data_IF_411591573723
#
_entry.id   IF_411591573723
#
_cell.length_a   1.000
_cell.length_b   1.000
_cell.length_c   1.000
_cell.angle_alpha   90.00
_cell.angle_beta   90.00
_cell.angle_gamma   90.00
#
_symmetry.space_group_name_H-M   'P 1'
#
loop_
_entity.id
_entity.type
_entity.pdbx_description
1 polymer ?
#
# COMPACT_ATOMS: atom_id res chain seq x y z
N UNK A 1 17.77 -4.52 1.89
CA UNK A 1 16.48 -3.86 1.60
C UNK A 1 16.69 -3.07 0.72
N UNK A 2 15.40 -2.51 0.21
CA UNK A 2 15.69 -1.65 -1.11
C UNK A 2 14.42 -0.63 -0.92
N UNK A 3 14.44 0.85 -0.89
CA UNK A 3 13.40 1.76 -1.10
C UNK A 3 12.72 1.88 -2.55
N UNK A 4 11.73 1.98 -2.50
CA UNK A 4 10.74 1.98 -3.71
C UNK A 4 10.02 3.88 -3.15
N UNK A 5 10.23 4.62 -4.34
CA UNK A 5 9.62 6.23 -4.51
C UNK A 5 8.45 6.23 -4.75
N UNK A 6 7.24 5.92 -4.48
CA UNK A 6 5.85 6.10 -4.78
C UNK A 6 5.50 7.74 -5.26
N UNK A 7 4.89 8.02 -6.88
CA UNK A 7 4.40 9.78 -5.92
C UNK A 7 2.80 9.56 -6.61
N UNK A 8 2.21 10.35 -5.88
CA UNK A 8 0.95 10.14 -5.77
C UNK A 8 0.24 11.45 -6.09
N UNK A 9 -0.95 11.92 -6.73
CA UNK A 9 -1.24 12.87 -7.55
C UNK A 9 -2.69 13.90 -6.93
N UNK A 10 -3.53 12.48 -6.53
CA UNK A 10 -4.23 13.27 -5.94
C UNK A 10 -4.04 13.26 -4.43
N UNK A 11 -5.42 14.10 -3.58
CA UNK A 11 -5.31 14.35 -2.17
C UNK A 11 -5.67 12.93 -1.06
N UNK A 12 -6.81 11.95 -1.87
CA UNK A 12 -6.93 10.39 -1.76
C UNK A 12 -6.75 9.88 -3.39
N UNK A 13 -6.33 8.89 -3.14
CA UNK A 13 -5.66 7.84 -4.62
C UNK A 13 -5.22 6.42 -4.01
N UNK A 14 -5.76 5.65 -4.90
CA UNK A 14 -5.05 4.43 -5.14
C UNK A 14 -4.58 3.82 -6.04
N UNK A 15 -3.11 3.51 -6.13
CA UNK A 15 -2.50 2.98 -6.80
C UNK A 15 -2.12 1.44 -6.90
N UNK A 16 -2.31 1.29 -8.28
CA UNK A 16 -1.37 -0.45 -8.31
C UNK A 16 0.00 -0.29 -8.51
N UNK A 17 0.28 -0.79 -7.32
CA UNK A 17 2.03 -1.06 -7.31
C UNK A 17 2.70 -2.12 -7.51
N UNK A 18 2.12 -2.94 -8.16
CA UNK A 18 2.31 -4.54 -8.55
C UNK A 18 3.42 -4.74 -9.61
N UNK A 19 3.80 -4.01 -10.47
CA UNK A 19 4.25 -4.07 -11.00
C UNK A 19 5.61 -3.43 -10.51
N UNK A 20 5.44 -2.30 -9.60
CA UNK A 20 6.53 -1.64 -9.38
C UNK A 20 7.47 -2.59 -8.17
N UNK A 21 6.86 -3.42 -7.49
CA UNK A 21 7.08 -4.62 -6.44
C UNK A 21 7.87 -5.40 -7.31
N UNK A 22 6.98 -6.14 -8.33
CA UNK A 22 7.64 -7.31 -9.19
C UNK A 22 9.38 -6.37 -9.83
N UNK A 23 9.19 -5.55 -10.98
CA UNK A 23 10.66 -4.37 -10.80
C UNK A 23 11.79 -4.62 -9.55
N UNK A 24 11.18 -4.04 -8.50
CA UNK A 24 12.19 -3.87 -7.53
C UNK A 24 12.61 -5.76 -7.02
N UNK A 25 11.91 -6.30 -6.74
CA UNK A 25 12.53 -7.91 -6.69
C UNK A 25 13.12 -8.53 -7.49
N UNK A 26 13.35 -8.07 -8.86
CA UNK A 26 14.06 -7.95 -10.10
C UNK A 26 13.91 -9.82 -10.60
N UNK A 27 15.00 -10.00 -11.44
CA UNK A 27 14.83 -11.36 -12.22
C UNK A 27 16.08 -12.20 -11.33
N UNK A 28 14.92 -13.42 -10.72
CA UNK A 28 15.69 -14.50 -9.67
C UNK A 28 15.82 -15.82 -10.99
N UNK A 29 16.67 -16.72 -10.17
CA UNK A 29 16.79 -17.99 -11.24
C UNK A 29 15.22 -18.74 -10.34
N UNK A 30 15.50 -19.72 -11.21
CA UNK A 30 14.24 -20.65 -11.56
C UNK A 30 14.32 -21.49 -10.30
N UNK A 31 13.20 -21.44 -9.65
CA UNK A 31 12.99 -21.80 -8.25
C UNK A 31 13.35 -21.10 -7.06
N UNK A 32 13.82 -19.83 -7.36
CA UNK A 32 13.60 -19.20 -6.39
C UNK A 32 12.60 -18.69 -5.42
N UNK A 33 12.11 -18.79 -4.24
CA UNK A 33 11.06 -18.58 -3.79
C UNK A 33 11.33 -17.92 -2.58
N UNK A 34 10.39 -17.23 -1.80
CA UNK A 34 10.30 -16.62 -0.53
C UNK A 34 9.13 -15.74 -0.27
N UNK A 35 9.38 -14.89 0.83
CA UNK A 35 8.03 -13.80 1.43
C UNK A 35 8.80 -12.23 0.94
N UNK A 36 8.43 -11.60 0.41
CA UNK A 36 8.35 -9.92 0.20
C UNK A 36 7.40 -9.61 1.65
N UNK A 37 8.22 -8.92 2.26
CA UNK A 37 7.54 -7.61 2.94
C UNK A 37 7.79 -6.05 2.23
N UNK A 38 6.64 -5.67 2.34
CA UNK A 38 6.65 -4.09 2.00
C UNK A 38 6.26 -3.51 3.02
N UNK A 39 6.83 -2.23 3.54
CA UNK A 39 6.12 -1.42 4.61
C UNK A 39 6.28 0.25 4.27
N UNK A 40 5.28 0.98 4.45
CA UNK A 40 5.26 2.05 3.55
C UNK A 40 6.33 3.34 5.55
N UNK A 41 6.87 3.95 4.97
CA UNK A 41 7.19 5.40 6.29
C UNK A 41 6.46 6.27 6.00
N UNK A 42 4.92 6.02 6.13
CA UNK A 42 4.35 7.02 6.60
C UNK A 42 3.18 6.80 7.29
N UNK A 43 2.43 7.42 7.94
CA UNK A 43 1.46 7.34 8.91
C UNK A 43 -0.05 7.77 7.90
N UNK A 44 0.41 8.48 7.01
CA UNK A 44 -1.47 8.75 6.08
C UNK A 44 -1.60 8.09 4.60
N UNK A 45 -0.56 7.23 4.75
CA UNK A 45 -0.77 6.01 3.44
C UNK A 45 -0.74 4.97 4.27
N UNK A 46 -1.68 4.11 3.34
CA UNK A 46 -1.78 2.53 3.42
C UNK A 46 -0.67 1.60 2.40
N UNK A 47 -0.68 -0.12 3.00
CA UNK A 47 -0.54 -0.66 1.73
C UNK A 47 -1.51 -2.28 2.09
N UNK A 48 -2.26 -2.39 0.93
CA UNK A 48 -3.15 -4.00 1.00
C UNK A 48 -2.67 -4.51 -0.60
N UNK A 49 -3.54 -5.84 -0.19
CA UNK A 49 -4.16 -6.33 -1.49
C UNK A 49 -5.71 -5.96 -1.89
N UNK A 50 -6.20 -5.29 -2.99
CA UNK A 50 -7.67 -5.30 -3.29
C UNK A 50 -7.69 -5.76 -4.87
N UNK A 51 -8.80 -5.46 -5.15
CA UNK A 51 -8.74 -5.77 -6.71
C UNK A 51 -9.14 -4.02 -7.33
N UNK A 52 -8.81 -4.07 -8.20
CA UNK A 52 -8.96 -2.78 -8.92
C UNK A 52 -9.77 -2.82 -10.10
N UNK A 53 -10.79 -2.64 -10.53
CA UNK A 53 -11.08 -2.24 -11.96
C UNK A 53 -11.58 -0.59 -11.65
N UNK A 54 -12.13 0.28 -12.88
CA UNK A 54 -12.24 1.01 -12.85
C UNK A 54 -13.63 1.52 -11.76
N UNK A 55 -13.19 2.65 -10.71
CA UNK A 55 -14.55 3.21 -10.62
C UNK A 55 -14.40 2.24 -8.83
N UNK A 56 -13.43 0.88 -8.65
CA UNK A 56 -14.01 0.00 -7.12
C UNK A 56 -12.47 0.68 -6.47
N UNK A 57 -11.74 1.90 -6.90
CA UNK A 57 -11.27 2.90 -6.61
C UNK A 57 -11.80 3.79 -5.76
N UNK A 58 -12.56 3.98 -5.96
CA UNK A 58 -13.46 5.36 -5.70
C UNK A 58 -14.46 4.95 -4.44
N UNK A 59 -14.82 3.68 -4.90
CA UNK A 59 -16.07 3.07 -4.06
C UNK A 59 -15.17 2.60 -2.61
N UNK A 60 -14.02 2.05 -2.75
CA UNK A 60 -13.18 1.61 -1.70
C UNK A 60 -12.73 3.21 -1.01
N UNK A 61 -12.56 4.64 -1.35
CA UNK A 61 -11.96 4.98 -0.65
C UNK A 61 -13.60 5.95 -0.07
N UNK A 62 -14.76 6.16 -0.66
CA UNK A 62 -16.06 6.27 -0.46
C UNK A 62 -16.36 5.67 0.96
N UNK A 63 -16.45 4.48 0.85
CA UNK A 63 -16.53 3.59 1.95
C UNK A 63 -15.71 3.93 3.04
N UNK A 64 -14.39 4.20 2.80
CA UNK A 64 -13.74 4.33 3.84
C UNK A 64 -13.97 5.75 4.52
N UNK A 65 -14.53 6.29 3.82
CA UNK A 65 -14.65 7.97 4.69
C UNK A 65 -15.92 7.80 5.38
N UNK A 66 -16.92 7.01 5.06
CA UNK A 66 -18.17 6.86 5.72
C UNK A 66 -17.85 5.99 6.81
N UNK A 67 -16.78 4.73 6.83
CA UNK A 67 -16.77 3.95 8.22
C UNK A 67 -15.86 4.77 9.27
N UNK A 68 -15.06 6.11 8.76
CA UNK A 68 -14.76 6.51 9.91
C UNK A 68 -15.86 7.89 10.77
N UNK A 69 -15.55 7.65 12.33
CA UNK A 69 -16.33 8.59 13.25
C UNK A 69 -16.24 10.13 13.11
N UNK A 70 -17.11 10.92 13.14
CA UNK A 70 -17.44 12.06 12.96
C UNK A 70 -16.79 12.93 14.23
N UNK A 71 -15.75 12.74 14.29
CA UNK A 71 -15.72 13.14 16.14
C UNK A 71 -14.77 14.44 15.66
N UNK A 72 -14.73 15.39 17.02
CA UNK A 72 -13.82 16.57 17.40
C UNK A 72 -12.58 15.72 18.07
N UNK A 73 -11.45 15.41 16.77
CA UNK A 73 -10.79 14.76 17.19
C UNK A 73 -9.61 16.18 17.95
N UNK A 74 -8.19 15.63 18.70
CA UNK A 74 -7.79 16.10 19.85
C UNK A 74 -6.40 16.49 19.10
N UNK A 75 -6.18 15.85 17.84
CA UNK A 75 -4.93 16.24 17.65
C UNK A 75 -4.39 17.81 17.28
N UNK A 76 -3.23 18.03 17.94
CA UNK A 76 -2.87 19.36 18.30
C UNK A 76 -2.40 20.20 16.99
N UNK A 77 -1.93 19.46 16.15
CA UNK A 77 -1.27 20.02 14.91
C UNK A 77 -1.92 20.24 14.13
N UNK A 78 -2.67 19.19 13.80
CA UNK A 78 -4.24 19.11 12.61
C UNK A 78 -5.42 18.00 12.83
N UNK A 79 -6.10 18.51 13.67
CA UNK A 79 -7.46 17.50 13.78
C UNK A 79 -8.03 16.78 12.32
N UNK A 80 -8.28 17.91 11.46
CA UNK A 80 -8.33 17.43 10.25
C UNK A 80 -8.11 16.00 9.50
N UNK A 81 -6.66 15.64 9.88
CA UNK A 81 -5.83 14.70 9.22
C UNK A 81 -5.95 13.40 10.29
N UNK A 82 -6.70 13.70 11.36
CA UNK A 82 -6.76 11.96 12.06
C UNK A 82 -7.32 11.45 11.68
N UNK A 83 -8.57 11.13 10.36
CA UNK A 83 -9.09 9.95 9.83
C UNK A 83 -8.01 9.62 9.02
N UNK A 84 -7.11 10.15 8.31
CA UNK A 84 -6.16 9.50 7.52
C UNK A 84 -5.38 9.02 8.45
N UNK A 85 -5.19 9.19 9.66
CA UNK A 85 -4.07 8.24 10.08
C UNK A 85 -5.02 6.98 11.10
N UNK A 86 -6.20 7.33 11.22
CA UNK A 86 -7.04 5.95 11.38
C UNK A 86 -6.94 4.87 10.78
N UNK A 87 -7.58 5.78 9.45
CA UNK A 87 -7.55 4.86 8.11
C UNK A 87 -6.26 3.87 7.67
N UNK A 88 -5.21 4.49 7.82
CA UNK A 88 -3.48 4.27 7.59
C UNK A 88 -3.31 2.99 8.78
N UNK A 89 -4.10 3.59 9.77
CA UNK A 89 -3.59 2.32 10.77
C UNK A 89 -4.32 1.16 10.66
N UNK A 90 -5.96 1.34 10.25
CA UNK A 90 -6.55 -0.05 10.22
C UNK A 90 -6.72 -0.72 9.23
N UNK A 91 -5.98 0.11 7.85
CA UNK A 91 -5.98 -0.87 6.63
C UNK A 91 -4.52 -1.21 6.47
N UNK A 92 -3.58 -0.75 7.65
CA UNK A 92 -2.17 -1.42 7.76
C UNK A 92 -1.08 -0.53 6.99
N UNK A 93 0.06 -0.57 7.76
CA UNK A 93 1.52 -0.04 6.88
C UNK A 93 2.07 -1.22 6.26
N UNK A 94 1.99 -2.47 6.06
CA UNK A 94 2.62 -3.31 5.88
C UNK A 94 2.11 -4.41 5.07
N UNK A 95 2.73 -4.64 4.16
CA UNK A 95 1.73 -6.78 3.18
C UNK A 95 2.93 -7.19 3.58
N UNK A 96 2.84 -8.75 3.59
CA UNK A 96 3.70 -9.55 3.47
C UNK A 96 3.54 -10.13 2.31
N UNK A 97 3.65 -10.84 1.22
CA UNK A 97 3.58 -11.19 0.17
C UNK A 97 4.67 -12.50 -0.38
N UNK A 98 4.08 -13.67 -0.38
CA UNK A 98 5.17 -14.80 -1.06
C UNK A 98 5.34 -14.42 -2.26
N UNK A 99 6.46 -14.75 -3.31
CA UNK A 99 7.05 -14.45 -4.62
C UNK A 99 7.50 -15.66 -5.09
N UNK A 100 7.92 -16.30 -6.33
CA UNK A 100 8.70 -16.83 -6.80
C UNK A 100 8.73 -16.42 -8.39
N UNK A 101 10.57 -16.91 -8.33
CA UNK A 101 11.57 -16.32 -9.71
C UNK A 101 10.81 -14.60 -9.99
N UNK A 102 11.18 -14.33 -9.00
CA UNK A 102 10.58 -12.55 -9.16
C UNK A 102 9.62 -12.08 -9.14
N UNK A 103 8.47 -12.92 -9.15
CA UNK A 103 6.70 -12.43 -9.38
C UNK A 103 6.59 -12.80 -8.02
N UNK A 104 5.52 -11.99 -7.54
CA UNK A 104 4.39 -12.01 -5.99
C UNK A 104 3.37 -13.13 -7.18
N UNK A 105 3.20 -14.40 -5.54
CA UNK A 105 2.14 -14.97 -5.97
C UNK A 105 0.95 -14.05 -5.47
N UNK A 106 -0.27 -13.85 -6.89
CA UNK A 106 -1.17 -12.97 -6.34
C UNK A 106 -1.96 -14.17 -6.69
N UNK A 107 -3.98 -13.94 -6.22
CA UNK A 107 -4.79 -14.16 -6.69
C UNK A 107 -5.27 -13.64 -7.93
N UNK A 108 -6.29 -13.99 -8.84
CA UNK A 108 -6.12 -13.82 -10.30
C UNK A 108 -6.77 -11.87 -10.41
N UNK A 109 -7.29 -11.74 -9.38
CA UNK A 109 -7.83 -10.18 -8.82
C UNK A 109 -7.03 -9.52 -7.86
N UNK A 110 -6.12 -9.77 -7.43
CA UNK A 110 -5.45 -9.01 -6.50
C UNK A 110 -4.44 -8.87 -6.94
N UNK A 111 -4.20 -7.39 -7.02
CA UNK A 111 -3.16 -6.11 -7.04
C UNK A 111 -2.19 -5.80 -5.53
N UNK A 112 -1.27 -5.31 -5.69
CA UNK A 112 -0.78 -4.42 -4.49
C UNK A 112 -0.95 -3.51 -4.77
N UNK A 113 -1.62 -2.32 -3.51
CA UNK A 113 -2.24 -1.67 -3.26
C UNK A 113 -1.71 -0.45 -2.59
N UNK A 114 -1.23 0.91 -3.18
CA UNK A 114 -0.90 1.79 -1.88
C UNK A 114 -2.28 2.76 -1.92
N UNK A 115 -2.59 2.96 -0.79
CA UNK A 115 -3.82 3.87 -0.19
C UNK A 115 -3.05 5.33 -0.22
N UNK A 116 -3.16 6.42 -1.04
CA UNK A 116 -3.12 7.46 -0.63
C UNK A 116 -4.31 8.21 0.20
N UNK A 117 -4.06 8.62 1.48
CA UNK A 117 -5.13 9.63 2.25
C UNK A 117 -4.60 10.89 2.15
N UNK A 118 -3.36 11.75 2.08
CA UNK A 118 -2.64 12.95 2.19
C UNK A 118 -1.99 13.41 1.20
N UNK A 119 -2.58 13.18 -0.10
CA UNK A 119 -1.49 13.35 -1.25
C UNK A 119 -1.85 15.02 -1.82
N UNK A 120 -1.47 15.46 -2.89
CA UNK A 120 -0.09 14.58 -3.74
C UNK A 120 0.87 14.70 -2.93
N UNK A 121 1.75 13.68 -2.64
CA UNK A 121 3.17 13.39 -2.46
C UNK A 121 4.19 12.24 -2.84
N UNK A 122 5.11 12.27 -2.23
CA UNK A 122 6.07 11.15 -2.59
C UNK A 122 6.19 10.43 -1.19
N UNK A 123 5.59 9.23 -1.52
CA UNK A 123 5.74 7.85 -0.60
C UNK A 123 6.84 6.79 -0.61
N UNK A 124 7.71 6.38 0.51
CA UNK A 124 8.35 5.64 0.32
C UNK A 124 8.19 4.65 1.29
N UNK A 125 8.65 3.13 0.32
CA UNK A 125 8.39 1.76 1.09
C UNK A 125 9.78 1.24 0.99
N UNK A 126 9.52 0.81 1.95
CA UNK A 126 10.99 -0.34 2.13
C UNK A 126 10.66 -1.91 1.92
N UNK A 127 11.21 -2.17 1.15
CA UNK A 127 11.31 -3.72 0.39
C UNK A 127 12.08 -4.55 1.21
N UNK A 128 11.70 -5.69 1.41
CA UNK A 128 12.59 -6.76 2.31
C UNK A 128 12.58 -8.32 1.82
N UNK A 129 12.88 -8.73 1.00
CA UNK A 129 12.76 -10.39 0.78
C UNK A 129 13.74 -11.19 1.12
N UNK A 130 13.34 -11.76 1.93
CA UNK A 130 13.65 -13.50 2.76
C UNK A 130 13.10 -14.28 1.59
N UNK A 131 14.47 -15.19 1.31
CA UNK A 131 14.37 -16.15 0.56
C UNK A 131 14.15 -17.74 1.45
N UNK A 132 13.00 -18.81 0.36
CA UNK A 132 12.97 -19.66 1.60
C UNK A 132 14.32 -20.66 1.44
N UNK A 133 14.60 -21.18 2.56
CA UNK A 133 15.63 -22.50 2.48
C UNK A 133 15.24 -23.58 2.00
#
# INVERSE_FOLDING_TARGET
>A
MQKLKIKTHKKKEVLDITETVEKALGKRNSGDSGICNLFILHTTAALTTADLDPGTDLDMLDAFEEMIPKLRYRHPHNPAHVPDHILSALIGTSVALPFENGRVLLGTWQRIVLIELDGPREREIVLTATMES
#
